data_IF_927604253721
#
_entry.id   IF_927604253721
#
_cell.length_a   1.000
_cell.length_b   1.000
_cell.length_c   1.000
_cell.angle_alpha   90.00
_cell.angle_beta   90.00
_cell.angle_gamma   90.00
#
_symmetry.space_group_name_H-M   'P 1'
#
loop_
_entity.id
_entity.type
_entity.pdbx_description
1 polymer ?
#
# COMPACT_ATOMS: atom_id res chain seq x y z
N UNK A 1 29.54 2.64 -7.05
CA UNK A 1 28.76 3.45 -6.36
C UNK A 1 27.49 3.36 -5.62
N UNK A 2 27.53 4.03 -4.68
CA UNK A 2 26.49 3.61 -3.82
C UNK A 2 24.69 4.39 -4.19
N UNK A 3 24.12 3.59 -4.47
CA UNK A 3 22.51 3.67 -5.10
C UNK A 3 21.86 4.66 -3.70
N UNK A 4 21.02 5.30 -3.97
CA UNK A 4 20.12 5.59 -2.75
C UNK A 4 18.57 5.26 -3.71
N UNK A 5 18.37 4.18 -2.96
CA UNK A 5 16.87 4.04 -3.63
C UNK A 5 15.84 4.96 -3.46
N UNK A 6 15.80 5.53 -2.20
CA UNK A 6 14.34 6.20 -1.98
C UNK A 6 14.67 7.40 -3.14
N UNK A 7 15.88 7.88 -3.46
CA UNK A 7 16.11 8.99 -4.26
C UNK A 7 15.74 8.47 -6.13
N UNK A 8 16.26 7.17 -6.32
CA UNK A 8 15.63 6.98 -7.72
C UNK A 8 14.29 6.23 -7.77
N UNK A 9 13.71 6.53 -6.84
CA UNK A 9 11.99 5.76 -6.58
C UNK A 9 11.29 7.60 -6.83
N UNK A 10 11.80 8.76 -6.13
CA UNK A 10 11.18 9.89 -6.11
C UNK A 10 11.59 10.50 -7.42
N UNK A 11 12.83 10.15 -8.29
CA UNK A 11 12.97 10.37 -9.42
C UNK A 11 12.02 9.90 -10.47
N UNK A 12 11.83 9.16 -10.43
CA UNK A 12 10.57 7.94 -11.41
C UNK A 12 9.14 8.58 -11.28
N UNK A 13 8.81 8.44 -10.04
CA UNK A 13 7.50 9.55 -9.59
C UNK A 13 7.69 10.74 -9.96
N UNK A 14 8.14 11.65 -9.90
CA UNK A 14 8.28 13.14 -10.59
C UNK A 14 8.20 13.41 -11.96
N UNK A 15 9.09 11.95 -12.51
CA UNK A 15 9.49 12.37 -14.06
C UNK A 15 8.29 11.50 -14.80
N UNK A 16 7.19 10.74 -14.10
CA UNK A 16 6.40 10.31 -15.01
C UNK A 16 4.59 10.95 -14.45
N UNK A 17 5.10 12.47 -13.26
CA UNK A 17 3.86 13.30 -13.18
C UNK A 17 2.41 12.56 -11.62
N UNK A 18 3.73 11.64 -11.58
CA UNK A 18 2.38 11.30 -10.31
C UNK A 18 2.84 12.53 -8.72
N UNK A 19 1.79 12.93 -7.92
CA UNK A 19 1.76 13.96 -7.19
C UNK A 19 2.05 12.75 -5.92
N UNK A 20 2.92 13.26 -4.77
CA UNK A 20 3.14 12.86 -3.67
C UNK A 20 1.76 11.81 -2.85
N UNK A 21 1.46 13.15 -2.90
CA UNK A 21 -0.61 13.04 -2.34
C UNK A 21 -0.99 11.61 -2.55
N UNK A 22 -0.81 11.85 -4.44
CA UNK A 22 -1.90 10.75 -5.11
C UNK A 22 -0.90 8.81 -4.90
N UNK A 23 0.05 9.24 -4.44
CA UNK A 23 1.30 8.02 -4.00
C UNK A 23 0.63 7.75 -3.13
N UNK A 24 0.91 8.30 -1.83
CA UNK A 24 0.05 8.01 -0.35
C UNK A 24 -1.02 7.21 -0.65
N UNK A 25 -2.01 7.72 -1.31
CA UNK A 25 -3.75 7.35 -1.39
C UNK A 25 -3.15 5.91 -1.92
N UNK A 26 -2.67 5.86 -3.28
CA UNK A 26 -2.62 4.64 -3.68
C UNK A 26 -1.83 3.20 -2.98
N UNK A 27 -0.79 4.07 -2.39
CA UNK A 27 -0.26 2.95 -1.30
C UNK A 27 -1.16 2.76 0.09
N UNK A 28 -2.02 3.91 0.26
CA UNK A 28 -2.91 3.43 1.44
C UNK A 28 -1.54 4.08 2.89
N UNK A 29 -0.70 4.69 2.62
CA UNK A 29 -0.15 5.61 3.62
C UNK A 29 0.02 6.85 3.68
N UNK A 30 0.25 7.32 4.51
CA UNK A 30 -0.02 8.71 5.22
C UNK A 30 1.55 9.40 4.13
N UNK A 31 1.51 10.33 3.67
CA UNK A 31 2.66 11.55 3.03
C UNK A 31 3.45 11.35 3.61
N UNK A 32 4.22 11.56 5.19
CA UNK A 32 5.13 11.35 5.66
C UNK A 32 5.75 10.25 5.29
N UNK A 33 5.45 9.17 5.45
CA UNK A 33 6.00 7.88 4.90
C UNK A 33 6.55 7.84 3.82
N UNK A 34 6.11 8.04 2.98
CA UNK A 34 6.31 8.53 1.49
C UNK A 34 7.76 9.39 1.31
N UNK A 35 7.30 10.75 2.12
CA UNK A 35 8.77 11.51 1.99
C UNK A 35 10.09 10.92 3.04
N UNK A 36 9.78 9.71 3.71
CA UNK A 36 10.44 8.98 5.05
C UNK A 36 11.38 7.98 4.00
N UNK A 37 10.44 7.22 3.19
CA UNK A 37 11.17 6.39 2.31
C UNK A 37 11.61 7.21 0.79
N UNK A 38 11.87 7.80 0.29
CA UNK A 38 12.57 8.96 -0.31
C UNK A 38 13.90 9.51 0.44
N UNK A 39 13.85 9.55 1.50
CA UNK A 39 15.11 9.72 2.17
C UNK A 39 15.89 8.79 2.98
N UNK A 40 15.47 7.58 2.37
CA UNK A 40 15.86 5.78 2.69
C UNK A 40 17.28 5.60 1.76
N UNK A 41 18.39 5.22 1.79
CA UNK A 41 19.16 4.64 0.89
C UNK A 41 18.94 3.77 0.18
N UNK A 42 18.46 2.43 1.49
CA UNK A 42 18.20 1.50 0.78
C UNK A 42 16.47 1.32 1.11
N UNK A 43 15.80 1.14 0.15
CA UNK A 43 14.11 0.97 0.03
C UNK A 43 13.81 -0.51 0.22
N UNK A 44 12.57 -1.53 1.35
CA UNK A 44 12.67 -2.85 0.77
C UNK A 44 11.86 -3.03 -0.13
N UNK A 45 12.10 -3.85 -1.16
CA UNK A 45 12.10 -4.72 -2.05
C UNK A 45 10.79 -4.52 -2.74
N UNK A 46 9.88 -5.16 -1.28
CA UNK A 46 8.27 -5.23 -1.04
C UNK A 46 8.00 -3.71 -1.43
N UNK A 47 8.10 -2.54 -1.18
CA UNK A 47 7.66 -1.78 -1.42
C UNK A 47 7.94 -0.85 -2.63
N UNK A 48 9.32 -1.12 -3.32
CA UNK A 48 9.64 -0.51 -4.56
C UNK A 48 8.86 -1.56 -5.82
N UNK A 49 8.62 -2.65 -5.17
CA UNK A 49 7.44 -4.18 -6.01
C UNK A 49 5.96 -3.16 -6.14
N UNK A 50 5.49 -3.29 -4.85
CA UNK A 50 4.33 -2.48 -4.89
C UNK A 50 4.10 -0.81 -5.72
N UNK A 51 4.90 0.28 -5.17
CA UNK A 51 5.10 1.15 -5.83
C UNK A 51 5.02 1.21 -7.47
N UNK A 52 5.88 0.16 -8.07
CA UNK A 52 6.03 -0.24 -9.57
C UNK A 52 4.35 -0.57 -9.88
N UNK A 53 3.95 -1.27 -9.06
CA UNK A 53 2.66 -1.98 -9.43
C UNK A 53 1.38 -0.72 -9.11
N UNK A 54 1.52 -0.04 -8.28
CA UNK A 54 0.38 1.22 -8.49
C UNK A 54 0.54 2.01 -9.30
N UNK A 55 1.87 2.31 -9.74
CA UNK A 55 2.05 3.18 -10.77
C UNK A 55 2.36 2.65 -12.04
N UNK A 56 2.18 1.36 -12.82
CA UNK A 56 2.30 0.80 -13.37
C UNK A 56 3.41 1.29 -14.31
N UNK A 57 4.59 1.19 -13.19
CA UNK A 57 6.66 1.13 -13.67
C UNK A 57 7.09 0.32 -13.32
N UNK A 58 7.93 -0.51 -14.48
CA UNK A 58 8.86 -1.76 -14.69
C UNK A 58 10.28 -0.90 -13.69
N UNK A 59 10.49 -1.02 -12.53
CA UNK A 59 11.90 -0.96 -11.64
C UNK A 59 12.59 -1.75 -11.84
N UNK A 60 12.44 -2.62 -12.69
CA UNK A 60 14.00 -3.53 -12.76
C UNK A 60 14.91 -2.97 -14.16
N UNK A 61 14.61 -1.75 -14.60
CA UNK A 61 15.77 -0.61 -15.17
C UNK A 61 16.39 -0.28 -14.10
N UNK A 62 15.87 0.01 -12.94
CA UNK A 62 16.75 0.93 -12.14
C UNK A 62 17.57 -0.02 -11.38
N UNK A 63 16.55 -1.15 -10.65
CA UNK A 63 17.15 -2.31 -9.89
C UNK A 63 17.78 -3.54 -10.76
N UNK A 64 18.03 -3.79 -11.44
CA UNK A 64 18.57 -4.79 -11.74
C UNK A 64 19.11 -6.27 -10.75
N UNK A 65 19.35 -5.42 -9.53
CA UNK A 65 20.08 -6.30 -8.97
C UNK A 65 18.72 -6.87 -7.63
N UNK A 66 17.55 -6.34 -7.77
CA UNK A 66 16.50 -6.65 -7.19
C UNK A 66 15.47 -6.79 -8.21
N UNK A 67 15.04 -6.62 -8.93
CA UNK A 67 14.46 -7.20 -10.02
C UNK A 67 14.70 -7.79 -11.12
N UNK A 68 13.89 -8.62 -12.34
CA UNK A 68 13.63 -8.99 -13.34
C UNK A 68 12.67 -8.54 -13.87
N UNK A 69 13.22 -8.19 -15.18
CA UNK A 69 11.86 -7.98 -16.21
C UNK A 69 10.38 -8.26 -16.30
N UNK A 70 10.51 -10.08 -15.94
CA UNK A 70 9.17 -10.33 -15.59
C UNK A 70 8.71 -10.09 -14.40
N UNK A 71 9.40 -9.73 -13.71
CA UNK A 71 8.34 -9.75 -12.57
C UNK A 71 7.34 -8.78 -12.16
N UNK A 72 7.41 -7.57 -13.28
CA UNK A 72 6.40 -6.99 -13.99
C UNK A 72 5.67 -7.07 -14.80
N UNK A 73 5.29 -8.87 -15.61
CA UNK A 73 4.72 -8.74 -16.26
C UNK A 73 3.02 -8.50 -16.66
N UNK A 74 2.43 -8.21 -15.45
CA UNK A 74 1.35 -7.88 -15.43
C UNK A 74 0.63 -6.63 -15.63
N UNK A 75 1.95 -5.65 -15.72
CA UNK A 75 1.67 -4.13 -16.14
C UNK A 75 1.11 -4.00 -17.72
N UNK A 76 1.57 -5.00 -18.44
CA UNK A 76 0.75 -4.98 -20.02
C UNK A 76 -0.66 -4.81 -20.53
N UNK A 77 -1.64 -5.11 -18.83
CA UNK A 77 -2.97 -5.43 -19.54
C UNK A 77 -3.89 -4.09 -18.59
N UNK A 78 -3.20 -3.04 -17.96
CA UNK A 78 -3.82 -2.17 -17.54
C UNK A 78 -3.18 -0.60 -17.85
N UNK A 79 -3.40 -0.31 -19.41
CA UNK A 79 -3.06 1.29 -19.59
C UNK A 79 -3.52 1.89 -18.68
N UNK A 80 -2.27 3.28 -18.44
CA UNK A 80 -2.15 4.32 -17.11
C UNK A 80 -3.64 4.87 -17.67
N UNK A 81 -4.28 4.64 -16.20
CA UNK A 81 -5.34 5.41 -15.54
C UNK A 81 -5.06 7.12 -15.18
N UNK A 82 -5.05 7.68 -16.32
CA UNK A 82 -5.14 9.43 -16.66
C UNK A 82 -6.13 9.75 -16.37
N UNK A 83 -6.53 9.58 -15.22
CA UNK A 83 -7.97 10.15 -14.86
C UNK A 83 -7.50 11.35 -14.08
N UNK A 84 -8.11 12.24 -14.58
CA UNK A 84 -8.08 14.03 -14.00
C UNK A 84 -8.66 13.77 -12.88
N UNK A 85 -8.62 14.98 -12.07
CA UNK A 85 -9.18 15.65 -10.72
C UNK A 85 -11.03 15.31 -10.77
N UNK A 86 -11.11 14.19 -9.93
CA UNK A 86 -12.48 14.34 -9.64
C UNK A 86 -12.45 13.63 -7.93
N UNK A 87 -12.91 14.74 -7.24
CA UNK A 87 -13.23 13.87 -5.57
C UNK A 87 -13.81 12.98 -5.41
N UNK A 88 -13.66 11.68 -5.53
CA UNK A 88 -14.41 10.35 -5.02
C UNK A 88 -13.45 9.33 -3.85
N UNK A 89 -14.25 9.57 -2.56
CA UNK A 89 -13.76 9.16 -1.26
C UNK A 89 -13.92 7.48 -1.76
N UNK A 90 -12.98 7.03 -2.81
CA UNK A 90 -12.44 5.29 -2.44
C UNK A 90 -11.59 5.21 -1.63
N UNK A 91 -12.48 5.02 0.09
CA UNK A 91 -11.77 4.56 0.93
C UNK A 91 -10.95 3.09 0.43
N UNK A 92 -9.95 2.75 0.82
CA UNK A 92 -9.05 2.19 0.52
C UNK A 92 -9.42 0.48 1.23
N UNK A 93 -10.07 -0.56 0.25
CA UNK A 93 -10.41 -1.68 0.80
C UNK A 93 -9.46 -2.96 1.79
N UNK A 94 -8.30 -2.33 1.72
CA UNK A 94 -6.95 -2.58 3.06
C UNK A 94 -7.39 -2.58 4.14
N UNK A 95 -7.96 -1.26 4.32
CA UNK A 95 -8.34 -0.38 5.70
C UNK A 95 -9.79 -1.33 6.13
N UNK A 96 -10.67 -1.94 5.14
CA UNK A 96 -12.06 -2.76 6.15
C UNK A 96 -11.78 -4.24 6.41
N UNK A 97 -10.65 -5.14 5.82
CA UNK A 97 -9.92 -6.35 5.62
C UNK A 97 -9.44 -6.46 7.56
N UNK A 98 -9.02 -5.72 8.09
CA UNK A 98 -8.46 -5.35 9.57
C UNK A 98 -9.53 -5.38 9.85
N UNK A 99 -10.90 -4.11 9.84
CA UNK A 99 -11.94 -3.71 11.04
C UNK A 99 -12.66 -5.17 10.82
N UNK A 100 -13.07 -5.52 9.86
CA UNK A 100 -13.61 -6.87 9.73
C UNK A 100 -13.61 -7.75 10.68
N UNK A 101 -11.93 -8.23 10.62
CA UNK A 101 -11.43 -9.20 11.99
C UNK A 101 -11.41 -8.81 13.32
N UNK A 102 -11.41 -7.62 13.54
CA UNK A 102 -11.89 -6.70 14.93
C UNK A 102 -13.25 -7.00 15.28
N UNK A 103 -13.95 -6.63 14.26
CA UNK A 103 -15.34 -6.96 14.60
C UNK A 103 -15.83 -7.98 15.24
N UNK A 104 -15.49 -9.37 14.12
CA UNK A 104 -15.85 -10.64 14.58
C UNK A 104 -15.11 -10.95 16.20
N UNK A 105 -13.78 -10.58 16.23
CA UNK A 105 -13.43 -10.93 17.70
C UNK A 105 -14.20 -9.98 18.77
N UNK A 106 -15.02 -9.10 18.86
CA UNK A 106 -15.53 -8.33 19.75
C UNK A 106 -17.12 -8.93 19.97
N UNK A 107 -17.84 -9.33 18.35
CA UNK A 107 -18.67 -10.11 18.78
C UNK A 107 -18.53 -11.53 19.52
N UNK A 108 -17.47 -11.96 19.33
CA UNK A 108 -16.87 -13.77 20.11
C UNK A 108 -17.13 -13.42 21.47
N UNK A 109 -16.21 -12.22 21.93
CA UNK A 109 -16.05 -11.59 23.17
C UNK A 109 -17.77 -11.52 23.75
N UNK A 110 -18.47 -10.58 23.30
CA UNK A 110 -19.83 -10.15 23.67
C UNK A 110 -20.81 -11.53 23.71
N UNK A 111 -20.57 -12.56 23.05
CA UNK A 111 -20.91 -13.90 22.94
C UNK A 111 -20.85 -14.67 24.66
N UNK A 112 -19.57 -14.43 24.11
CA UNK A 112 -18.94 -15.31 25.96
C UNK A 112 -19.28 -14.55 27.08
N UNK A 113 -19.21 -13.35 27.09
CA UNK A 113 -19.74 -12.54 28.20
C UNK A 113 -21.19 -12.71 28.44
N UNK A 114 -22.09 -12.48 27.77
CA UNK A 114 -23.16 -12.99 27.21
C UNK A 114 -23.79 -14.40 27.93
N UNK A 115 -22.83 -15.14 27.66
CA UNK A 115 -23.15 -16.49 27.92
C UNK A 115 -22.80 -17.06 29.72
N UNK A 116 -21.41 -16.06 30.29
CA UNK A 116 -21.25 -16.48 31.49
C UNK A 116 -22.38 -15.67 32.41
N UNK A 117 -22.69 -14.54 32.04
CA UNK A 117 -23.85 -13.44 32.99
C UNK A 117 -25.33 -14.49 32.77
N UNK A 118 -25.47 -14.98 31.71
CA UNK A 118 -26.47 -16.11 31.92
C UNK A 118 -26.50 -17.40 32.77
N UNK A 119 -25.39 -18.14 32.43
CA UNK A 119 -24.72 -19.21 33.55
C UNK A 119 -25.16 -18.78 35.03
N UNK A 120 -24.51 -17.21 35.69
CA UNK A 120 -24.38 -16.99 36.66
C UNK A 120 -26.01 -16.43 37.13
N UNK A 121 -26.52 -16.22 35.74
CA UNK A 121 -28.25 -15.71 36.82
C UNK A 121 -29.22 -17.09 36.58
N UNK A 122 -28.23 -18.29 36.43
CA UNK A 122 -29.32 -19.61 36.61
C UNK A 122 -29.35 -20.28 38.06
N UNK A 123 -28.59 -19.89 38.71
CA UNK A 123 -28.06 -20.01 40.03
C UNK A 123 -28.49 -19.42 41.13
#
# INVERSE_FOLDING_TARGET
MNKHYGQIVEKVIRRDGYSISELARLMNVNRRSVYNWFNKKRLKTDIVFRIGGVLNYDFSTEFPELFRANEFGYLSDNAPVQMAHDEVQTEPTFDKQWKDKYIVLLEKYNELLTQSIQVNARH
#
